data_IF_962935579143
#
_entry.id   IF_962935579143
#
_cell.length_a   1.000
_cell.length_b   1.000
_cell.length_c   1.000
_cell.angle_alpha   90.00
_cell.angle_beta   90.00
_cell.angle_gamma   90.00
#
_symmetry.space_group_name_H-M   'P 1'
#
loop_
_entity.id
_entity.type
_entity.pdbx_description
1 polymer ?
#
# COMPACT_ATOMS: atom_id res chain seq x y z
N UNK A 1 1.80 21.91 69.37
CA UNK A 1 1.91 20.55 68.61
C UNK A 1 2.02 20.85 66.75
N UNK A 2 2.98 21.21 66.55
CA UNK A 2 3.19 21.14 64.96
C UNK A 2 2.97 19.93 64.66
N UNK A 3 2.15 19.61 63.48
CA UNK A 3 2.30 18.49 62.67
C UNK A 3 3.55 17.57 62.22
N UNK A 4 4.38 17.09 62.67
CA UNK A 4 5.46 16.95 61.37
C UNK A 4 4.88 16.42 60.18
N UNK A 5 5.41 16.70 59.33
CA UNK A 5 5.59 16.21 58.02
C UNK A 5 5.79 14.23 57.78
N UNK A 6 5.10 13.73 57.23
CA UNK A 6 4.87 12.21 57.35
C UNK A 6 6.77 12.21 56.59
N UNK A 7 7.72 11.29 57.37
CA UNK A 7 8.57 10.99 56.87
C UNK A 7 8.50 9.61 56.10
N UNK A 8 8.83 9.56 54.98
CA UNK A 8 8.96 8.87 54.39
C UNK A 8 7.79 8.63 52.88
N UNK A 9 7.67 9.98 52.20
CA UNK A 9 6.45 10.05 51.49
C UNK A 9 7.16 9.68 49.86
N UNK A 10 6.84 9.15 48.86
CA UNK A 10 7.50 9.16 47.56
C UNK A 10 6.46 9.95 46.74
N UNK A 11 6.94 11.15 46.12
CA UNK A 11 6.07 11.74 45.11
C UNK A 11 7.00 11.37 43.81
N UNK A 12 5.71 11.47 42.93
CA UNK A 12 6.57 10.86 41.57
C UNK A 12 5.78 12.13 40.33
N UNK A 13 6.83 12.73 39.89
CA UNK A 13 6.05 13.62 38.57
C UNK A 13 6.46 12.94 37.18
N UNK A 14 5.16 13.01 35.98
CA UNK A 14 4.93 12.39 34.94
C UNK A 14 4.80 13.70 34.03
N UNK A 15 5.16 13.42 32.81
CA UNK A 15 4.58 14.00 32.11
C UNK A 15 3.18 13.64 31.68
N UNK A 16 2.19 14.83 31.33
CA UNK A 16 0.80 14.79 30.73
C UNK A 16 0.35 13.84 29.64
N UNK A 17 1.00 14.26 28.87
CA UNK A 17 0.66 13.78 27.14
C UNK A 17 2.33 13.59 27.09
N UNK A 18 2.14 11.95 26.00
CA UNK A 18 3.25 11.64 25.39
C UNK A 18 2.11 11.33 23.67
N UNK A 19 3.05 11.81 22.40
CA UNK A 19 2.24 11.95 21.38
C UNK A 19 3.29 10.66 20.69
N UNK A 20 2.79 9.72 20.36
CA UNK A 20 3.78 8.27 19.78
C UNK A 20 3.48 8.62 18.08
N UNK A 21 4.35 8.76 17.77
CA UNK A 21 4.54 8.74 15.77
C UNK A 21 5.29 7.14 15.27
N UNK A 22 6.11 7.09 16.53
CA UNK A 22 7.11 5.94 15.44
C UNK A 22 6.38 4.23 16.33
N UNK A 23 5.42 3.75 17.09
CA UNK A 23 5.21 3.00 17.49
C UNK A 23 5.93 2.35 19.13
N UNK A 24 6.78 3.67 19.33
CA UNK A 24 7.52 3.84 20.25
C UNK A 24 7.28 4.71 21.36
N UNK A 25 7.41 4.37 22.22
CA UNK A 25 7.35 5.57 23.50
C UNK A 25 8.09 5.45 24.96
N UNK A 26 8.69 6.64 25.11
CA UNK A 26 10.02 6.53 26.46
C UNK A 26 8.62 7.62 27.48
N UNK A 27 8.62 6.49 28.41
CA UNK A 27 7.96 7.13 29.78
C UNK A 27 8.81 7.39 31.09
N UNK A 28 9.15 8.83 31.11
CA UNK A 28 9.80 8.76 32.36
C UNK A 28 8.95 9.63 33.77
N UNK A 29 9.50 8.83 34.57
CA UNK A 29 8.94 8.69 35.75
C UNK A 29 10.20 9.56 36.84
N UNK A 30 9.63 10.87 36.81
CA UNK A 30 10.89 11.56 38.14
C UNK A 30 10.54 10.93 39.20
N UNK A 31 11.02 11.25 40.20
CA UNK A 31 10.58 10.78 41.87
C UNK A 31 11.45 11.18 43.04
N UNK A 32 11.06 11.39 43.86
CA UNK A 32 11.93 12.03 45.40
C UNK A 32 11.27 11.25 46.05
N UNK A 33 12.23 10.58 46.92
CA UNK A 33 12.31 9.74 48.34
C UNK A 33 13.30 10.38 49.27
N UNK A 34 12.51 11.01 49.96
CA UNK A 34 13.75 11.05 51.41
C UNK A 34 14.06 10.13 51.73
N UNK A 35 13.77 8.49 52.34
CA UNK A 35 13.99 7.98 52.92
C UNK A 35 15.26 7.11 52.17
N UNK A 36 15.56 5.83 53.49
CA UNK A 36 17.07 5.58 53.19
C UNK A 36 16.69 3.33 52.47
N UNK A 37 16.14 3.97 51.67
CA UNK A 37 15.52 2.62 50.69
C UNK A 37 17.00 1.96 49.83
N UNK A 38 16.77 0.92 49.73
CA UNK A 38 18.11 -0.27 49.19
C UNK A 38 17.41 -1.12 48.18
N UNK A 39 15.82 -1.49 48.08
CA UNK A 39 15.20 -2.38 47.39
C UNK A 39 14.15 -1.74 47.20
N UNK A 40 13.90 -1.23 45.51
CA UNK A 40 12.35 -0.70 44.83
C UNK A 40 12.41 -1.41 43.60
N UNK A 41 10.94 -1.08 43.58
CA UNK A 41 10.24 -1.93 42.49
C UNK A 41 8.84 -1.09 41.33
N UNK A 42 9.58 -0.59 40.69
CA UNK A 42 8.89 0.38 40.13
C UNK A 42 7.89 -0.38 38.69
N UNK A 43 6.45 -0.43 38.60
CA UNK A 43 5.56 -0.71 37.61
C UNK A 43 4.53 0.16 36.95
N UNK A 44 4.86 0.29 35.61
CA UNK A 44 3.92 0.72 35.01
C UNK A 44 2.35 0.30 34.78
N UNK A 45 1.52 1.04 35.04
CA UNK A 45 0.08 0.78 35.12
C UNK A 45 -0.71 1.40 33.75
N UNK A 46 -1.87 0.61 33.65
CA UNK A 46 -2.54 1.13 31.85
C UNK A 46 -3.77 1.33 32.88
N UNK A 47 -4.51 2.04 32.36
CA UNK A 47 -6.02 2.38 32.67
C UNK A 47 -6.37 3.66 33.81
N UNK A 48 -7.69 3.87 33.52
CA UNK A 48 -8.28 4.92 34.15
C UNK A 48 -7.94 4.13 36.04
N UNK A 49 -8.16 2.86 36.07
CA UNK A 49 -8.11 2.43 37.38
C UNK A 49 -7.08 1.63 37.72
N UNK A 50 -6.23 2.04 36.52
CA UNK A 50 -4.73 1.22 37.54
C UNK A 50 -4.67 -0.21 36.94
N UNK A 51 -5.44 -0.65 36.56
CA UNK A 51 -6.34 -2.20 37.05
C UNK A 51 -4.72 -3.53 35.82
N UNK A 52 -4.39 -2.91 34.46
CA UNK A 52 -3.81 -3.86 33.75
C UNK A 52 -2.27 -3.27 34.06
N UNK A 53 -1.29 -3.96 35.07
CA UNK A 53 0.15 -3.71 35.05
C UNK A 53 0.80 -4.22 33.76
N UNK A 54 1.70 -3.60 33.19
CA UNK A 54 2.16 -3.02 31.68
C UNK A 54 3.20 -3.98 31.90
N UNK A 55 4.32 -3.41 32.55
CA UNK A 55 5.45 -3.93 33.32
C UNK A 55 6.55 -3.61 34.17
N UNK A 56 7.28 -3.85 34.81
CA UNK A 56 7.53 -3.67 36.14
C UNK A 56 9.31 -3.77 36.06
N UNK A 57 9.89 -3.44 36.42
CA UNK A 57 11.54 -3.27 37.17
C UNK A 57 11.60 -3.34 38.66
N UNK A 58 11.89 -4.29 39.04
CA UNK A 58 12.95 -4.36 40.55
C UNK A 58 14.12 -4.22 40.94
N UNK A 59 14.67 -3.05 41.66
CA UNK A 59 16.45 -3.38 41.82
C UNK A 59 16.89 -3.23 43.32
N UNK A 60 18.06 -3.95 43.35
CA UNK A 60 18.74 -3.84 44.51
C UNK A 60 20.12 -2.92 44.02
N UNK A 61 21.27 -2.99 45.21
CA UNK A 61 22.41 -2.51 44.85
C UNK A 61 22.94 -3.62 44.12
N UNK A 62 22.87 -5.10 43.83
CA UNK A 62 23.51 -6.01 42.92
C UNK A 62 22.49 -6.69 42.31
N UNK A 63 21.46 -6.42 42.09
CA UNK A 63 20.42 -6.90 41.14
C UNK A 63 19.17 -6.39 40.65
N UNK A 64 18.71 -6.87 39.47
CA UNK A 64 17.85 -6.52 38.86
C UNK A 64 16.97 -7.40 38.26
N UNK A 65 15.92 -6.87 38.53
CA UNK A 65 14.48 -7.82 38.02
C UNK A 65 13.74 -6.93 36.53
N UNK A 66 13.11 -7.49 35.57
CA UNK A 66 12.86 -6.72 34.71
C UNK A 66 11.71 -7.89 34.10
N UNK A 67 10.45 -7.78 34.11
CA UNK A 67 9.27 -8.45 32.99
C UNK A 67 8.26 -7.82 32.77
N UNK A 68 7.54 -7.91 31.48
CA UNK A 68 6.85 -7.36 30.78
C UNK A 68 5.84 -8.29 30.47
N UNK A 69 4.25 -7.79 30.69
CA UNK A 69 3.49 -8.69 30.52
C UNK A 69 3.41 -8.84 29.19
N UNK A 70 2.81 -10.10 28.60
CA UNK A 70 2.61 -10.76 27.56
C UNK A 70 2.31 -10.03 26.16
N UNK A 71 1.45 -9.19 26.70
CA UNK A 71 0.72 -7.85 25.47
C UNK A 71 0.74 -6.85 25.42
N UNK A 72 2.62 -6.31 26.18
CA UNK A 72 3.21 -5.41 25.75
C UNK A 72 4.30 -5.83 26.07
N UNK A 73 4.97 -4.71 24.90
CA UNK A 73 7.00 -4.37 24.67
C UNK A 73 7.08 -3.66 25.43
N UNK A 74 7.67 -3.94 26.80
CA UNK A 74 8.01 -2.78 27.36
C UNK A 74 9.70 -3.21 28.39
N UNK A 75 10.50 -2.15 28.20
CA UNK A 75 11.42 -2.91 29.34
C UNK A 75 11.77 -1.30 30.23
N UNK A 76 11.75 -1.62 31.68
CA UNK A 76 12.18 -0.58 32.76
C UNK A 76 13.20 -0.68 32.65
N UNK A 77 13.92 0.60 33.18
CA UNK A 77 15.20 1.21 33.38
C UNK A 77 14.96 2.02 34.54
N UNK A 78 16.30 2.15 35.38
CA UNK A 78 16.34 3.18 36.65
C UNK A 78 17.30 4.27 36.35
N UNK A 79 17.11 5.55 36.67
CA UNK A 79 18.66 6.38 36.73
C UNK A 79 18.31 6.95 37.78
N UNK A 80 18.94 6.87 39.30
CA UNK A 80 18.71 7.38 40.57
C UNK A 80 17.85 8.42 41.22
N UNK A 81 17.27 9.36 40.10
CA UNK A 81 15.40 9.81 40.65
C UNK A 81 15.04 9.12 39.47
N UNK A 82 14.81 8.84 38.90
CA UNK A 82 14.22 8.51 37.61
C UNK A 82 13.67 6.99 37.36
N UNK A 83 12.73 6.78 37.03
CA UNK A 83 12.39 5.75 36.04
C UNK A 83 11.85 5.92 35.09
N UNK A 84 12.40 4.75 33.87
CA UNK A 84 12.32 5.03 32.54
C UNK A 84 11.75 3.69 31.83
N UNK A 85 10.36 3.83 31.57
CA UNK A 85 9.51 2.57 30.83
C UNK A 85 10.29 2.99 29.51
N UNK A 86 10.36 2.19 28.60
CA UNK A 86 10.80 2.04 26.86
C UNK A 86 9.35 0.77 26.24
N UNK A 87 8.90 1.32 25.78
CA UNK A 87 7.53 0.93 24.80
C UNK A 87 7.88 0.67 23.91
N UNK A 88 7.54 -0.17 23.24
CA UNK A 88 7.92 -0.61 21.51
C UNK A 88 6.83 -1.34 20.97
N UNK A 89 6.66 -1.36 19.87
CA UNK A 89 5.37 -1.95 18.65
C UNK A 89 4.30 -1.76 19.66
N UNK A 90 4.29 -0.41 20.01
CA UNK A 90 2.85 0.13 20.52
C UNK A 90 1.75 0.28 19.07
N UNK A 91 0.64 -0.21 19.99
CA UNK A 91 -0.71 -0.24 18.93
C UNK A 91 -1.52 0.91 19.04
N UNK A 92 -2.39 1.44 18.28
CA UNK A 92 -3.26 2.72 18.27
C UNK A 92 -4.52 2.34 19.60
N UNK A 93 -5.08 1.03 19.56
CA UNK A 93 -5.94 0.20 20.83
C UNK A 93 -5.07 0.23 21.82
N UNK A 94 -3.35 0.75 22.43
CA UNK A 94 -3.05 0.84 23.69
C UNK A 94 -3.17 2.69 23.72
N UNK A 95 -3.42 3.28 23.31
CA UNK A 95 -3.88 4.55 23.59
C UNK A 95 -4.60 4.83 24.82
N UNK A 96 -4.43 4.93 25.90
CA UNK A 96 -4.78 5.14 27.24
C UNK A 96 -3.94 6.10 28.40
N UNK A 97 -4.24 6.12 29.49
CA UNK A 97 -3.21 6.86 30.56
C UNK A 97 -2.76 5.64 31.39
N UNK A 98 -1.56 6.07 31.54
CA UNK A 98 -0.38 5.25 32.20
C UNK A 98 -0.05 5.68 33.59
N UNK A 99 -0.10 5.08 34.69
CA UNK A 99 0.34 5.24 35.93
C UNK A 99 1.87 4.87 36.30
N UNK A 100 2.81 5.31 36.57
CA UNK A 100 4.28 4.95 37.42
C UNK A 100 3.80 4.53 38.92
N UNK A 101 3.67 3.75 38.88
CA UNK A 101 3.74 2.92 41.09
C UNK A 101 5.29 2.57 41.23
N UNK A 102 5.94 3.41 42.23
CA UNK A 102 7.33 3.48 42.59
C UNK A 102 7.11 2.94 44.39
N UNK A 103 7.78 1.98 44.77
CA UNK A 103 7.30 0.89 45.81
C UNK A 103 8.50 1.21 46.61
N UNK A 104 9.12 0.68 47.76
CA UNK A 104 10.32 0.57 48.13
C UNK A 104 9.85 -0.59 49.46
N UNK A 105 10.54 -1.57 49.42
CA UNK A 105 10.52 -2.71 50.04
C UNK A 105 11.41 -3.18 50.86
N UNK A 106 12.45 -2.35 50.76
CA UNK A 106 13.49 -2.91 52.19
C UNK A 106 14.33 -1.52 51.73
N UNK A 107 14.88 -1.19 53.36
CA UNK A 107 14.62 -1.74 54.80
C UNK A 107 12.69 -1.30 55.19
N UNK A 108 12.09 -2.20 55.94
CA UNK A 108 11.41 -2.00 56.00
C UNK A 108 10.75 -0.07 57.00
N UNK A 109 9.99 0.39 56.99
CA UNK A 109 8.58 -0.25 56.42
C UNK A 109 8.45 0.40 54.76
N UNK A 110 6.92 -0.87 54.76
CA UNK A 110 7.09 -0.88 52.86
C UNK A 110 6.73 0.52 52.86
N UNK A 111 7.29 1.09 51.79
CA UNK A 111 6.30 2.51 51.19
C UNK A 111 6.15 2.42 49.97
N UNK A 112 5.36 3.52 49.77
CA UNK A 112 4.39 3.24 47.65
C UNK A 112 4.47 4.84 47.89
N UNK A 113 4.12 5.42 46.36
CA UNK A 113 3.92 6.37 46.19
C UNK A 113 2.30 6.61 45.89
N UNK A 114 1.97 7.61 46.60
CA UNK A 114 -0.10 8.31 46.02
C UNK A 114 0.17 8.23 44.45
N UNK A 115 -1.19 7.44 44.28
CA UNK A 115 -1.75 7.99 42.80
C UNK A 115 -0.67 8.97 41.95
N UNK A 116 -0.23 9.12 41.08
CA UNK A 116 -0.19 10.08 40.31
C UNK A 116 -0.96 10.63 39.50
N UNK A 117 -0.73 11.75 38.74
CA UNK A 117 -1.51 12.25 37.65
C UNK A 117 -1.68 11.41 36.34
N UNK A 118 -0.49 10.68 36.14
CA UNK A 118 -0.44 9.55 35.37
C UNK A 118 0.03 10.39 33.88
N UNK A 119 0.21 10.05 32.72
CA UNK A 119 0.33 10.21 31.34
C UNK A 119 -0.43 9.74 30.62
N UNK A 120 -0.58 10.32 29.34
CA UNK A 120 -2.03 10.03 28.85
C UNK A 120 -1.06 9.93 27.43
N UNK A 121 -0.99 8.53 27.23
CA UNK A 121 -0.35 7.89 25.54
C UNK A 121 -1.16 7.85 24.29
N UNK A 122 -0.92 8.94 23.54
CA UNK A 122 -1.82 9.08 22.54
C UNK A 122 -0.79 8.34 21.10
N UNK A 123 -1.04 6.91 20.83
CA UNK A 123 -0.56 6.51 19.75
C UNK A 123 -1.19 7.00 18.61
N UNK A 124 -0.34 7.35 17.28
CA UNK A 124 -1.25 7.66 16.60
C UNK A 124 -1.18 7.07 15.54
N UNK A 125 -1.95 6.51 14.84
CA UNK A 125 -2.35 5.68 13.71
C UNK A 125 -1.23 6.45 12.59
N UNK A 126 -0.07 5.61 12.76
CA UNK A 126 0.17 5.74 11.30
C UNK A 126 -0.65 5.13 10.35
N UNK A 127 -0.69 6.18 9.54
CA UNK A 127 -1.72 5.41 8.47
C UNK A 127 -0.95 4.19 7.87
N UNK A 128 -1.33 2.83 7.88
CA UNK A 128 -0.92 2.14 7.52
C UNK A 128 -0.63 2.54 5.57
N UNK A 129 0.90 2.70 5.31
CA UNK A 129 0.94 2.35 3.76
C UNK A 129 0.15 1.20 3.58
N UNK A 130 -0.89 1.17 3.32
CA UNK A 130 -2.15 0.56 2.47
C UNK A 130 -0.61 0.66 1.06
N UNK A 131 0.15 -0.37 1.35
CA UNK A 131 0.77 -0.80 -0.32
C UNK A 131 -0.50 -1.01 -0.79
N UNK A 132 -1.19 0.02 -1.32
CA UNK A 132 -2.62 -0.05 -2.61
C UNK A 132 -1.76 -1.05 -3.50
N UNK A 133 -2.12 -2.20 -3.70
CA UNK A 133 -0.86 -3.21 -4.53
C UNK A 133 -0.44 -2.33 -6.04
N UNK A 134 0.70 -1.91 -5.18
CA UNK A 134 1.59 -1.35 -6.40
C UNK A 134 1.43 -2.07 -7.43
N UNK A 135 0.84 -2.26 -8.88
CA UNK A 135 0.58 -3.51 -10.05
C UNK A 135 2.28 -3.53 -10.33
N UNK A 136 2.17 -4.85 -9.67
CA UNK A 136 3.65 -5.15 -9.58
C UNK A 136 4.63 -5.23 -11.43
N UNK A 137 3.95 -4.82 -12.32
CA UNK A 137 4.35 -4.42 -13.89
C UNK A 137 4.89 -3.47 -14.08
N UNK A 138 5.56 -3.22 -13.79
CA UNK A 138 6.08 -1.58 -14.35
C UNK A 138 5.73 -1.20 -15.18
N UNK A 139 5.04 0.27 -15.45
CA UNK A 139 4.49 0.77 -16.94
C UNK A 139 5.18 0.50 -17.80
N UNK A 140 6.39 0.48 -18.21
CA UNK A 140 7.75 0.41 -19.12
C UNK A 140 7.46 -0.99 -19.58
N UNK A 141 7.37 -1.84 -18.62
CA UNK A 141 7.28 -3.61 -19.33
C UNK A 141 5.49 -3.60 -20.36
N UNK A 142 5.02 -3.36 -19.63
CA UNK A 142 3.25 -3.00 -20.63
C UNK A 142 3.83 -1.90 -21.72
N UNK A 143 4.45 -1.04 -21.78
CA UNK A 143 4.74 -0.55 -22.93
C UNK A 143 5.65 -1.27 -24.26
N UNK A 144 6.19 -1.55 -23.54
CA UNK A 144 7.90 -2.42 -24.31
C UNK A 144 7.02 -4.03 -25.14
N UNK A 145 6.20 -5.06 -23.91
CA UNK A 145 5.83 -5.60 -24.70
C UNK A 145 4.44 -5.10 -25.76
N UNK A 146 3.58 -4.17 -25.18
CA UNK A 146 2.37 -3.36 -25.89
C UNK A 146 3.21 -2.74 -27.88
N UNK A 147 4.12 -2.66 -27.93
CA UNK A 147 5.42 -2.00 -28.26
C UNK A 147 5.26 -3.09 -29.49
N UNK A 148 6.09 -4.27 -29.47
CA UNK A 148 6.91 -5.53 -29.45
C UNK A 148 5.91 -5.72 -30.22
N UNK A 149 4.06 -6.01 -29.69
CA UNK A 149 3.29 -6.85 -30.55
C UNK A 149 2.88 -5.85 -31.43
N UNK A 150 2.69 -4.65 -31.24
CA UNK A 150 2.02 -3.75 -33.13
C UNK A 150 3.23 -3.39 -34.00
N UNK A 151 4.79 -3.85 -33.47
CA UNK A 151 5.83 -4.20 -34.47
C UNK A 151 5.56 -5.16 -35.17
N UNK A 152 4.88 -6.38 -34.56
CA UNK A 152 5.15 -7.80 -35.25
C UNK A 152 3.98 -7.63 -35.95
N UNK A 153 2.60 -7.30 -35.55
CA UNK A 153 1.57 -6.92 -36.17
C UNK A 153 1.60 -6.56 -37.70
N UNK A 154 2.11 -5.08 -37.58
CA UNK A 154 2.99 -4.29 -39.17
C UNK A 154 3.73 -5.02 -39.56
N UNK A 155 5.06 -5.88 -39.59
CA UNK A 155 5.47 -6.68 -40.59
C UNK A 155 4.81 -7.94 -40.88
N UNK A 156 3.83 -8.14 -40.31
CA UNK A 156 2.54 -9.46 -40.98
C UNK A 156 1.98 -8.65 -42.03
N UNK A 157 1.54 -7.96 -41.43
CA UNK A 157 0.71 -6.99 -42.70
C UNK A 157 1.27 -6.50 -44.05
N UNK A 158 2.37 -6.24 -43.53
CA UNK A 158 3.54 -5.79 -44.80
C UNK A 158 3.57 -6.67 -45.81
N UNK A 159 3.98 -7.57 -45.23
CA UNK A 159 4.32 -9.32 -45.99
C UNK A 159 3.14 -9.41 -47.01
N UNK A 160 1.90 -9.63 -45.97
CA UNK A 160 1.01 -9.55 -46.87
C UNK A 160 0.18 -9.20 -47.94
N UNK A 161 0.63 -7.71 -47.41
CA UNK A 161 0.44 -6.36 -49.01
C UNK A 161 1.41 -7.11 -50.23
N UNK A 162 2.58 -7.19 -49.58
CA UNK A 162 3.77 -7.41 -50.65
C UNK A 162 3.66 -9.03 -51.66
N UNK A 163 3.29 -9.40 -51.08
CA UNK A 163 2.35 -11.23 -51.66
C UNK A 163 1.50 -10.42 -52.12
N UNK A 164 0.03 -10.06 -51.90
CA UNK A 164 -1.12 -9.63 -52.09
C UNK A 164 -0.80 -8.97 -53.49
N UNK A 165 0.36 -8.00 -53.81
CA UNK A 165 0.42 -6.88 -54.84
C UNK A 165 1.23 -7.77 -56.08
N UNK A 166 2.15 -8.65 -55.36
CA UNK A 166 3.02 -9.73 -56.38
C UNK A 166 2.13 -10.63 -56.95
N UNK A 167 1.44 -11.19 -56.34
CA UNK A 167 -0.04 -11.99 -57.37
C UNK A 167 -0.55 -10.96 -58.10
N UNK A 168 -1.15 -9.58 -57.75
CA UNK A 168 -1.99 -8.83 -58.76
C UNK A 168 -0.99 -8.68 -59.76
N UNK A 169 -0.01 -8.23 -60.06
CA UNK A 169 1.29 -7.98 -60.40
C UNK A 169 1.18 -9.67 -61.86
N UNK A 170 1.25 -10.53 -61.53
CA UNK A 170 1.17 -12.08 -62.10
C UNK A 170 -0.33 -11.81 -62.86
N UNK A 171 -0.80 -11.91 -62.28
CA UNK A 171 -2.26 -11.97 -62.75
C UNK A 171 -2.67 -10.62 -64.23
N UNK A 172 -2.42 -9.48 -63.74
CA UNK A 172 -2.29 -8.53 -65.07
C UNK A 172 -0.90 -8.89 -66.16
N UNK A 173 0.01 -9.45 -66.00
CA UNK A 173 1.10 -9.85 -67.17
C UNK A 173 -0.15 -11.38 -68.10
N UNK A 174 -0.78 -12.20 -67.19
CA UNK A 174 -1.24 -12.97 -67.77
C UNK A 174 -2.39 -12.64 -69.25
N UNK A 175 -2.65 -10.94 -68.34
CA UNK A 175 -3.84 -10.66 -69.66
C UNK A 175 -3.16 -10.30 -70.66
N UNK A 176 -2.90 -10.41 -71.27
CA UNK A 176 -2.05 -9.58 -72.52
C UNK A 176 -2.55 -10.10 -73.77
N UNK A 177 -3.53 -9.46 -74.18
CA UNK A 177 -4.49 -9.71 -75.20
C UNK A 177 -4.26 -10.53 -76.11
N UNK A 178 -4.73 -11.73 -76.02
CA UNK A 178 -5.30 -12.71 -77.21
C UNK A 178 -5.67 -11.45 -78.44
N UNK A 179 -4.81 -11.40 -79.20
CA UNK A 179 -5.11 -11.13 -80.66
C UNK A 179 -6.11 -12.14 -81.16
N UNK A 180 -7.58 -10.91 -81.28
CA UNK A 180 -8.75 -12.94 -81.80
C UNK A 180 -8.92 -11.86 -83.34
N UNK A 181 -7.74 -12.85 -84.22
CA UNK A 181 -8.40 -13.11 -85.52
C UNK A 181 -9.50 -13.02 -85.93
N UNK A 182 -10.25 -12.24 -86.55
CA UNK A 182 -11.46 -12.84 -87.13
C UNK A 182 -12.15 -13.73 -87.57
N UNK A 183 -12.99 -14.84 -87.12
CA UNK A 183 -13.08 -15.86 -87.04
C UNK A 183 -13.99 -15.82 -88.45
N UNK A 184 -14.25 -16.21 -89.87
CA UNK A 184 -14.84 -16.17 -90.50
C UNK A 184 -16.13 -16.55 -90.48
N UNK A 185 -17.41 -16.05 -90.53
CA UNK A 185 -18.60 -16.51 -90.10
C UNK A 185 -18.99 -17.91 -91.24
N UNK A 186 -19.53 -19.36 -90.43
CA UNK A 186 -20.27 -20.51 -92.16
C UNK A 186 -21.16 -19.96 -92.34
N UNK A 187 -21.11 -20.44 -93.58
CA UNK A 187 -21.80 -20.43 -94.27
C UNK A 187 -23.11 -20.60 -94.31
N UNK A 188 -24.11 -20.39 -94.01
CA UNK A 188 -25.63 -20.83 -93.98
C UNK A 188 -26.58 -20.88 -94.85
N UNK A 189 -26.46 -21.90 -95.41
CA UNK A 189 -27.76 -22.09 -96.35
C UNK A 189 -29.09 -21.79 -95.62
N UNK A 190 -30.16 -20.64 -96.48
CA UNK A 190 -31.59 -21.17 -96.78
C UNK A 190 -32.12 -21.77 -95.48
N UNK A 191 -32.99 -20.34 -94.56
CA UNK A 191 -34.22 -20.62 -94.89
C UNK A 191 -34.88 -19.25 -94.37
N UNK A 192 -35.62 -18.57 -94.75
CA UNK A 192 -36.91 -17.64 -94.17
C UNK A 192 -36.60 -16.13 -94.32
N UNK A 193 -37.39 -15.66 -96.00
CA UNK A 193 -37.83 -14.27 -95.64
C UNK A 193 -38.11 -13.72 -94.69
N UNK A 194 -38.07 -12.73 -93.56
CA UNK A 194 -38.85 -11.67 -92.61
C UNK A 194 -39.44 -10.89 -94.02
N UNK A 195 -40.70 -11.24 -93.78
CA UNK A 195 -41.63 -9.69 -94.00
C UNK A 195 -42.27 -8.81 -93.38
N UNK A 196 -41.07 -7.77 -93.25
CA UNK A 196 -41.96 -6.65 -92.16
C UNK A 196 -40.63 -5.50 -93.04
N UNK A 197 -40.89 -4.74 -93.71
CA UNK A 197 -40.32 -3.83 -93.69
C UNK A 197 -40.87 -2.74 -95.24
N UNK A 198 -41.44 -1.22 -95.13
CA UNK A 198 -42.34 -0.93 -96.13
C UNK A 198 -41.42 -0.09 -97.33
N UNK A 199 -41.50 -0.35 -98.65
CA UNK A 199 -41.06 0.55 -99.89
C UNK A 199 -41.40 1.95 -99.43
N UNK A 200 -40.09 3.00 -99.39
CA UNK A 200 -40.04 3.90 -99.64
C UNK A 200 -40.35 4.16 -100.73
N UNK A 201 -41.73 5.41 -100.78
CA UNK A 201 -42.07 6.06 -102.26
C UNK A 201 -41.03 7.30 -102.46
N UNK A 202 -40.78 6.88 -103.55
CA UNK A 202 -39.77 8.49 -104.54
C UNK A 202 -40.27 8.69 -105.41
N UNK A 203 -41.99 9.10 -105.38
CA UNK A 203 -42.48 9.89 -106.19
C UNK A 203 -42.79 11.38 -105.54
N UNK A 204 -42.55 12.16 -104.87
CA UNK A 204 -42.73 13.45 -104.94
C UNK A 204 -41.35 14.56 -104.81
N UNK A 205 -42.11 15.81 -105.53
CA UNK A 205 -40.77 16.87 -105.98
C UNK A 205 -40.49 16.63 -107.36
N UNK A 206 -41.13 16.71 -108.16
CA UNK A 206 -41.16 17.88 -109.43
C UNK A 206 -42.03 18.66 -109.74
N UNK A 207 -41.38 19.83 -109.11
CA UNK A 207 -42.49 21.27 -109.47
C UNK A 207 -41.08 22.28 -109.07
#
# INVERSE_FOLDING_TARGET
FLPSLPENKILVAQHPLLIVANQTATLVCNYTYNGTGKEFRASLHKGTDSSVEVCFISWNTTKISRNSNKGFNCQGGHDKDKVIFNLWNMNANQTDIYFCKIEVMYPPPYVYNEKSNGTVIHVKETPTQIQEPQPAIPLWILATVTGILALYSMLITAVFINYWQKSKKHVYHQSDYMNMTPRHPPYQKNKGYPSYAPTRDYTAYRS
#
